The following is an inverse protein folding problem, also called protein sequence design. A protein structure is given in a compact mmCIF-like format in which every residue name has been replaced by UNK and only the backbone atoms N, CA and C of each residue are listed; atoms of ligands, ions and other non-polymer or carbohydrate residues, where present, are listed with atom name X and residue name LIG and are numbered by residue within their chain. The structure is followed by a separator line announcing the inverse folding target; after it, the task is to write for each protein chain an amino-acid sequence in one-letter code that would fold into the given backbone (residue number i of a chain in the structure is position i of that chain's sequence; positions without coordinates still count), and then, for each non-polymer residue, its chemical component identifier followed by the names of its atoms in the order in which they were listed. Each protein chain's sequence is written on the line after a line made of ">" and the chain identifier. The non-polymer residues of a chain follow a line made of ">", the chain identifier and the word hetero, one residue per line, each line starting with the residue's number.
data_IF_585163718666
#
_entry.id   IF_585163718666
#
_cell.length_a   1.000
_cell.length_b   1.000
_cell.length_c   1.000
_cell.angle_alpha   90.00
_cell.angle_beta   90.00
_cell.angle_gamma   90.00
#
_symmetry.space_group_name_H-M   'P 1'
#
loop_
_entity.id
_entity.type
_entity.pdbx_description
1 polymer ?
#
# COMPACT_ATOMS: atom_id res chain seq x y z
N UNK A 1 -3.81 14.47 20.55
CA UNK A 1 -3.27 13.73 20.65
C UNK A 1 -3.69 12.01 20.32
N UNK A 2 -3.51 11.02 19.47
CA UNK A 2 -4.30 10.11 19.67
C UNK A 2 -3.90 9.00 20.61
N UNK A 3 -4.84 7.99 21.23
CA UNK A 3 -4.45 6.87 21.99
C UNK A 3 -3.81 5.79 21.50
N UNK A 4 -3.52 5.17 20.49
CA UNK A 4 -2.94 4.05 19.62
C UNK A 4 -3.28 4.02 18.16
N UNK A 5 -2.58 3.27 17.12
CA UNK A 5 -3.34 2.83 16.25
C UNK A 5 -1.58 4.10 14.99
N UNK A 6 -2.03 4.33 13.71
CA UNK A 6 -1.95 5.25 13.17
C UNK A 6 -1.28 6.53 13.50
N UNK A 7 -0.38 7.12 14.12
CA UNK A 7 -0.16 8.63 14.36
C UNK A 7 -0.19 9.14 13.12
N UNK A 8 0.73 9.31 12.20
CA UNK A 8 0.95 10.08 10.89
C UNK A 8 -0.39 10.96 11.18
N UNK A 9 -0.41 12.05 10.90
CA UNK A 9 -1.96 12.76 10.71
C UNK A 9 -2.58 12.66 8.95
N UNK A 10 -1.71 12.76 8.41
CA UNK A 10 -1.93 12.66 6.73
C UNK A 10 -2.18 11.21 6.37
N UNK A 11 -1.79 10.55 7.09
CA UNK A 11 -2.10 8.66 6.90
C UNK A 11 -3.55 8.78 7.38
N UNK A 12 -3.81 9.61 8.99
CA UNK A 12 -4.98 8.98 8.76
C UNK A 12 -6.02 10.02 8.53
N UNK A 13 -5.54 11.59 7.91
CA UNK A 13 -6.50 11.77 7.14
C UNK A 13 -6.91 11.09 5.75
N UNK A 14 -5.81 10.82 5.39
CA UNK A 14 -6.10 10.20 3.92
C UNK A 14 -7.33 9.01 4.22
N UNK A 15 -7.00 7.58 5.35
CA UNK A 15 -7.64 6.50 5.65
C UNK A 15 -9.66 7.23 6.41
N UNK A 16 -9.50 7.86 6.45
CA UNK A 16 -10.79 8.73 7.21
C UNK A 16 -11.92 9.45 5.85
N UNK A 17 -10.62 9.96 4.58
CA UNK A 17 -11.53 10.40 3.55
C UNK A 17 -12.07 9.14 2.55
N UNK A 18 -11.23 7.82 2.89
CA UNK A 18 -11.68 6.89 1.96
C UNK A 18 -13.24 6.74 2.11
N UNK A 19 -13.91 6.22 1.24
CA UNK A 19 -15.37 5.63 0.78
C UNK A 19 -15.36 4.26 -0.25
N UNK A 20 -15.89 3.50 0.36
CA UNK A 20 -16.15 2.41 -0.70
C UNK A 20 -15.97 2.10 -2.25
N UNK A 21 -14.73 1.13 -2.27
CA UNK A 21 -14.48 1.17 -3.46
C UNK A 21 -13.07 2.33 -4.08
N UNK A 22 -13.02 3.09 -2.70
CA UNK A 22 -11.49 4.07 -3.09
C UNK A 22 -10.00 2.91 -2.71
N UNK A 23 -9.42 3.44 -3.91
CA UNK A 23 -7.79 3.12 -3.67
C UNK A 23 -6.88 3.87 -3.26
N UNK A 24 -5.83 3.02 -2.52
CA UNK A 24 -4.57 3.17 -1.95
C UNK A 24 -3.55 2.84 -2.45
N UNK A 25 -2.19 3.16 -2.70
CA UNK A 25 -1.51 2.75 -3.01
C UNK A 25 0.05 2.68 -1.39
N UNK A 26 0.52 1.51 -1.28
CA UNK A 26 1.78 1.86 -0.28
C UNK A 26 3.15 1.17 -1.47
N UNK A 27 3.97 1.97 -1.79
CA UNK A 27 4.90 1.85 -2.33
C UNK A 27 6.37 1.99 -1.73
N UNK A 28 7.02 1.07 -2.69
CA UNK A 28 8.60 1.32 -2.23
C UNK A 28 9.48 2.53 -2.43
N UNK A 29 10.64 2.61 -2.00
CA UNK A 29 11.32 3.92 -2.39
C UNK A 29 12.15 4.22 -4.13
N UNK A 30 11.58 3.44 -4.99
CA UNK A 30 12.12 3.27 -6.25
C UNK A 30 10.88 4.00 -7.14
N UNK A 31 9.36 3.11 -6.68
CA UNK A 31 8.29 3.28 -7.56
C UNK A 31 8.11 4.73 -7.83
N UNK A 32 7.64 5.06 -9.26
CA UNK A 32 7.69 6.46 -10.09
C UNK A 32 6.38 7.21 -9.36
N UNK A 33 6.33 8.57 -8.94
CA UNK A 33 5.24 8.66 -8.57
C UNK A 33 4.81 9.70 -9.74
N UNK A 34 3.41 9.81 -9.42
CA UNK A 34 2.55 11.00 -10.36
C UNK A 34 3.09 12.51 -10.20
N UNK A 35 3.19 13.04 -10.99
CA UNK A 35 3.07 14.73 -10.52
C UNK A 35 2.29 15.05 -10.02
N UNK A 36 1.04 15.13 -9.61
CA UNK A 36 -0.11 15.64 -9.40
C UNK A 36 -1.09 14.62 -8.55
N UNK A 37 -0.42 13.48 -7.96
CA UNK A 37 -0.78 12.80 -6.93
C UNK A 37 -0.65 13.56 -5.47
N UNK A 38 -1.48 12.80 -4.46
CA UNK A 38 -1.72 13.12 -3.31
C UNK A 38 -0.37 11.90 -2.61
N UNK A 39 0.60 12.20 -2.84
CA UNK A 39 1.78 11.47 -1.88
C UNK A 39 1.55 11.69 -0.41
N UNK A 40 2.05 10.36 0.21
CA UNK A 40 2.62 10.80 1.90
C UNK A 40 4.04 10.36 1.83
N UNK A 41 4.92 10.89 1.66
CA UNK A 41 6.67 10.23 1.99
C UNK A 41 6.90 10.02 3.25
N UNK A 42 6.69 8.85 3.45
CA UNK A 42 7.60 8.11 5.15
C UNK A 42 8.80 8.00 5.12
N UNK A 43 9.92 8.63 3.67
CA UNK A 43 11.18 7.73 3.45
C UNK A 43 12.23 8.87 4.35
N UNK A 44 12.72 8.10 5.35
CA UNK A 44 14.25 8.51 6.40
C UNK A 44 15.09 8.36 6.11
N UNK A 45 15.63 6.97 5.74
CA UNK A 45 16.99 6.31 5.54
C UNK A 45 16.75 5.00 4.37
N UNK A 46 17.32 4.13 3.88
CA UNK A 46 17.16 2.89 2.95
C UNK A 46 16.70 1.62 4.56
N UNK A 47 15.15 1.40 4.03
CA UNK A 47 14.58 0.25 4.99
C UNK A 47 14.01 1.33 6.52
N UNK A 48 14.10 2.50 6.44
CA UNK A 48 12.85 3.35 7.55
C UNK A 48 12.05 3.98 6.84
N UNK A 49 11.08 3.70 7.06
CA UNK A 49 10.12 2.71 7.36
C UNK A 49 10.19 1.41 6.74
N UNK A 50 10.30 0.58 6.62
CA UNK A 50 9.91 -1.04 6.01
C UNK A 50 8.41 -0.74 5.50
N UNK A 51 8.29 -1.37 4.16
CA UNK A 51 6.98 -1.44 3.60
C UNK A 51 6.32 -2.32 4.26
N UNK A 52 6.78 -3.78 5.00
CA UNK A 52 5.81 -4.37 5.91
C UNK A 52 5.15 -3.71 7.24
N UNK A 53 5.75 -2.56 7.55
CA UNK A 53 5.12 -1.89 9.27
C UNK A 53 4.27 -0.93 8.29
N UNK A 54 4.25 -0.20 7.21
CA UNK A 54 3.48 0.32 6.84
C UNK A 54 1.92 0.06 6.35
N UNK A 55 2.27 -1.25 5.61
CA UNK A 55 1.47 -2.32 5.02
C UNK A 55 0.49 -2.55 6.31
N UNK A 56 1.28 -3.04 7.42
CA UNK A 56 0.29 -3.71 8.59
C UNK A 56 -0.43 -2.08 9.61
N UNK A 57 0.16 -1.86 9.71
CA UNK A 57 -0.83 -0.72 10.43
C UNK A 57 -1.83 0.01 9.69
N UNK A 58 -1.72 -0.05 8.12
CA UNK A 58 -2.62 0.31 7.43
C UNK A 58 -3.29 -0.54 7.41
N UNK A 59 -3.47 -1.81 7.18
CA UNK A 59 -4.25 -3.25 7.38
C UNK A 59 -5.53 -3.50 8.79
N UNK A 60 -4.30 -2.56 10.00
CA UNK A 60 -5.21 -3.01 11.37
C UNK A 60 -5.98 -1.52 11.09
N UNK A 61 -6.10 -0.51 10.31
CA UNK A 61 -7.19 0.40 10.86
C UNK A 61 -7.69 0.59 9.47
N UNK A 62 -7.70 -0.12 8.21
CA UNK A 62 -8.25 -0.07 7.47
C UNK A 62 -9.42 -1.69 6.96
N UNK A 63 -10.73 -1.62 6.37
CA UNK A 63 -11.27 -2.54 6.11
C UNK A 63 -10.56 -2.84 4.99
N UNK A 64 -10.08 -3.81 4.01
CA UNK A 64 -9.83 -4.44 2.73
C UNK A 64 -10.83 -5.10 2.02
N UNK A 65 -11.22 -5.03 0.62
CA UNK A 65 -11.97 -5.73 -0.10
C UNK A 65 -10.60 -6.54 -0.35
N UNK A 66 -9.85 -6.23 -1.50
CA UNK A 66 -9.20 -6.83 -2.63
C UNK A 66 -7.53 -6.16 -2.27
N UNK A 67 -6.51 -6.48 -2.76
CA UNK A 67 -5.50 -6.15 -3.21
C UNK A 67 -5.21 -6.22 -4.47
N UNK A 68 -4.30 -5.65 -5.15
CA UNK A 68 -3.39 -5.74 -6.37
C UNK A 68 -2.13 -5.66 -6.04
N UNK A 69 -1.24 -6.70 -6.59
CA UNK A 69 0.21 -6.46 -7.11
C UNK A 69 0.63 -6.66 -8.15
N UNK A 70 2.13 -6.46 -8.29
CA UNK A 70 2.67 -6.97 -9.41
C UNK A 70 2.76 -8.25 -9.59
N UNK A 71 2.70 -9.62 -10.71
CA UNK A 71 2.86 -10.08 -10.56
C UNK A 71 4.19 -10.78 -10.29
N UNK A 72 5.34 -10.53 -11.15
CA UNK A 72 6.57 -10.37 -10.65
C UNK A 72 6.98 -10.35 -9.32
N UNK A 73 6.15 -9.83 -7.95
CA UNK A 73 6.84 -10.37 -6.79
C UNK A 73 6.83 -11.27 -6.60
N UNK A 74 6.18 -12.83 -7.15
CA UNK A 74 6.41 -14.36 -7.18
C UNK A 74 7.57 -14.82 -7.24
N UNK A 75 7.96 -14.25 -8.38
CA UNK A 75 9.70 -14.72 -8.81
C UNK A 75 10.77 -14.12 -8.35
N UNK A 76 10.47 -12.32 -7.97
CA UNK A 76 11.59 -11.72 -7.42
C UNK A 76 11.69 -11.63 -6.15
N UNK A 77 10.19 -11.33 -5.68
CA UNK A 77 10.13 -11.24 -4.06
C UNK A 77 9.29 -12.05 -3.66
N UNK A 78 9.49 -13.51 -3.49
CA UNK A 78 8.31 -14.51 -2.95
C UNK A 78 7.92 -14.54 -1.24
N UNK A 79 9.29 -14.06 -0.65
CA UNK A 79 9.19 -14.32 1.01
C UNK A 79 8.14 -12.63 1.15
N UNK A 80 8.36 -11.82 0.35
CA UNK A 80 7.96 -10.55 0.84
C UNK A 80 6.56 -10.91 0.45
N UNK A 81 5.88 -11.44 -1.00
CA UNK A 81 4.68 -11.68 -1.54
C UNK A 81 4.06 -12.78 -0.10
N UNK A 82 4.52 -13.32 0.09
CA UNK A 82 3.99 -14.18 0.90
C UNK A 82 3.67 -13.55 2.75
N UNK A 83 4.58 -12.93 3.29
CA UNK A 83 4.95 -11.57 4.33
C UNK A 83 3.07 -10.45 3.92
N UNK A 84 2.66 -10.04 2.60
CA UNK A 84 1.63 -9.47 2.41
C UNK A 84 0.37 -10.41 2.77
N UNK A 85 0.68 -12.08 2.02
CA UNK A 85 -0.94 -12.37 2.17
C UNK A 85 -1.02 -12.24 3.67
N UNK A 86 0.04 -12.79 4.34
CA UNK A 86 -0.06 -12.64 5.70
C UNK A 86 -0.53 -11.86 6.65
N UNK A 87 -0.25 -10.69 5.94
CA UNK A 87 -0.98 -9.09 6.77
C UNK A 87 -2.56 -8.55 6.30
N UNK A 88 -2.15 -9.30 5.18
CA UNK A 88 -3.44 -8.84 4.39
C UNK A 88 -4.99 -9.81 5.02
N UNK A 89 -4.95 -11.02 5.27
CA UNK A 89 -5.72 -11.72 5.51
C UNK A 89 -5.96 -12.75 4.16
N UNK A 90 -7.33 -13.22 4.41
CA UNK A 90 -8.82 -13.49 3.23
C UNK A 90 -9.20 -12.72 2.65
N UNK A 91 -8.50 -12.13 1.73
CA UNK A 91 -8.90 -11.22 0.71
C UNK A 91 -8.64 -11.52 -0.69
N UNK A 92 -9.24 -11.11 -1.57
CA UNK A 92 -9.11 -10.90 -3.07
C UNK A 92 -8.06 -10.45 -3.25
N UNK A 93 -7.45 -10.77 -4.04
CA UNK A 93 -5.68 -11.14 -4.38
C UNK A 93 -5.19 -10.70 -6.26
N UNK A 94 -5.31 -9.44 -6.52
CA UNK A 94 -5.37 -9.84 -8.59
C UNK A 94 -3.42 -9.38 -8.46
N UNK A 95 -3.00 -10.55 -9.28
CA UNK A 95 -2.00 -10.44 -9.77
C UNK A 95 -2.01 -9.67 -11.06
N UNK A 96 -1.02 -8.84 -11.35
CA UNK A 96 -1.19 -8.27 -12.51
C UNK A 96 0.29 -7.94 -13.39
N UNK A 97 0.57 -7.74 -14.28
CA UNK A 97 1.91 -7.17 -15.04
C UNK A 97 2.24 -6.08 -14.27
N UNK A 98 3.65 -6.03 -14.10
CA UNK A 98 4.03 -4.31 -13.31
C UNK A 98 3.94 -3.51 -14.28
N UNK A 99 4.01 -3.54 -15.33
CA UNK A 99 3.50 -2.31 -16.28
C UNK A 99 1.97 -1.57 -15.92
N UNK A 100 1.42 -2.56 -16.49
CA UNK A 100 -0.09 -2.23 -16.03
C UNK A 100 -0.71 -1.95 -14.28
N UNK A 101 0.27 -2.26 -13.51
CA UNK A 101 0.04 -1.97 -12.06
C UNK A 101 0.67 -0.84 -11.87
N UNK A 102 1.36 -0.14 -12.72
CA UNK A 102 2.36 1.38 -12.86
C UNK A 102 0.62 2.17 -13.58
N UNK A 103 0.00 1.88 -14.39
CA UNK A 103 -0.90 2.51 -15.18
C UNK A 103 -2.07 2.48 -13.96
N UNK A 104 -2.39 1.51 -13.86
CA UNK A 104 -3.49 1.46 -12.61
C UNK A 104 -3.58 2.55 -11.23
N UNK A 105 -2.18 3.09 -11.07
CA UNK A 105 -2.17 4.03 -9.65
C UNK A 105 -2.56 5.27 -10.29
N UNK A 106 -2.73 5.58 -11.44
CA UNK A 106 -3.41 6.63 -12.19
C UNK A 106 -5.10 6.80 -11.43
N UNK A 107 -5.56 7.18 -10.10
CA UNK A 107 -6.65 7.89 -10.02
C UNK A 107 -6.89 7.18 -8.24
N UNK A 108 -5.85 6.90 -7.81
CA UNK A 108 -5.94 6.31 -6.33
C UNK A 108 -5.84 7.63 -5.64
N UNK A 109 -6.58 7.10 -4.73
CA UNK A 109 -6.78 8.89 -3.04
C UNK A 109 -5.49 9.00 -3.06
N UNK A 110 -4.68 8.29 -2.35
CA UNK A 110 -3.63 8.35 -1.66
C UNK A 110 -2.23 7.37 -2.47
N UNK A 111 -1.03 8.02 -1.86
CA UNK A 111 -0.05 7.04 -2.19
C UNK A 111 1.01 6.82 -0.68
N UNK A 112 1.00 6.48 -0.05
CA UNK A 112 2.09 5.97 0.98
C UNK A 112 3.50 5.54 0.69
N UNK A 113 4.32 6.36 0.61
CA UNK A 113 6.14 5.88 -0.10
C UNK A 113 6.60 5.23 1.23
N UNK A 114 7.16 4.01 1.24
CA UNK A 114 8.07 3.16 2.01
C UNK A 114 9.87 3.75 2.14
N UNK A 115 10.59 3.49 2.61
CA UNK A 115 11.83 3.26 2.22
C UNK A 115 12.17 1.68 2.26
N UNK A 116 10.97 0.73 1.46
CA UNK A 116 11.58 -0.22 0.78
C UNK A 116 12.39 -0.43 -0.42
N UNK A 117 13.63 -1.33 -0.68
CA UNK A 117 14.44 -1.77 -1.86
C UNK A 117 13.94 -3.17 -2.60
N UNK A 118 13.42 -3.55 -1.58
CA UNK A 118 12.84 -5.18 -2.08
C UNK A 118 12.21 -5.12 -3.55
N UNK A 119 12.61 -5.31 -4.34
CA UNK A 119 11.94 -5.08 -5.63
C UNK A 119 10.54 -5.61 -5.49
N UNK A 120 9.53 -5.08 -6.19
CA UNK A 120 8.24 -4.95 -6.34
C UNK A 120 7.52 -5.15 -5.07
N UNK A 121 7.45 -4.36 -4.19
CA UNK A 121 7.58 -4.09 -2.96
C UNK A 121 6.16 -2.78 -2.86
N UNK A 122 5.05 -3.03 -3.55
CA UNK A 122 4.00 -2.35 -3.79
C UNK A 122 2.41 -3.17 -3.80
N UNK A 123 1.54 -2.68 -3.00
CA UNK A 123 0.15 -3.12 -2.96
C UNK A 123 -0.25 -1.95 -2.94
N UNK A 124 -1.78 -2.11 -4.59
CA UNK A 124 -3.05 -1.70 -4.16
C UNK A 124 -3.65 -2.08 -2.92
N UNK A 125 -4.38 -1.24 -2.21
CA UNK A 125 -4.90 -1.49 -1.20
C UNK A 125 -6.63 -1.07 -2.17
N UNK A 126 -7.95 -1.79 -2.44
CA UNK A 126 -8.83 -1.10 -2.50
C UNK A 126 -9.99 -1.55 -1.19
N UNK A 127 -9.80 -0.33 -0.67
CA UNK A 127 -11.45 -0.14 0.63
C UNK A 127 -12.57 -0.47 0.58
N UNK A 128 -12.55 -1.54 1.50
CA UNK A 128 -14.19 -2.31 1.34
C UNK A 128 -15.02 -1.66 2.10
N UNK A 129 -16.41 -2.36 2.40
CA UNK A 129 -17.54 -2.08 3.27
C UNK A 129 -17.39 -2.87 4.59
N UNK A 130 -17.70 -2.35 5.76
CA UNK A 130 -17.43 -3.02 7.33
C UNK A 130 -19.24 -3.24 7.04
N UNK A 131 -20.27 -2.97 6.62
CA UNK A 131 -21.46 -3.12 6.53
C UNK A 131 -22.01 -3.85 4.97
#
# INVERSE_FOLDING_TARGET
>A
MKKGGILNPAICSLLAELGHMDELLIVDAAYPLPPDGHVIDLTLTPGIPRFLDVLRAVADELVIESITVASEITEYSPKLYQEILKIVGDVDVDEVPHHEFKEQSLGVKGIIRSAEFTPYANVRILSGSAY
#
